data_IF_759874156209
#
_entry.id   IF_759874156209
#
_cell.length_a   1.000
_cell.length_b   1.000
_cell.length_c   1.000
_cell.angle_alpha   90.00
_cell.angle_beta   90.00
_cell.angle_gamma   90.00
#
_symmetry.space_group_name_H-M   'P 1'
#
loop_
_entity.id
_entity.type
_entity.pdbx_description
1 polymer ?
#
# COMPACT_ATOMS: atom_id res chain seq x y z
N UNK A 1 3.17 11.57 -3.85
CA UNK A 1 3.64 10.13 -4.07
C UNK A 1 4.29 10.28 -2.55
N UNK A 2 5.46 10.05 -2.05
CA UNK A 2 6.66 10.05 -1.18
C UNK A 2 5.67 10.92 0.44
N UNK A 3 5.24 12.08 0.35
CA UNK A 3 4.35 12.21 1.78
C UNK A 3 3.28 11.25 2.01
N UNK A 4 2.46 10.86 0.91
CA UNK A 4 1.32 10.18 1.09
C UNK A 4 1.60 8.85 1.79
N UNK A 5 3.10 8.78 1.62
CA UNK A 5 3.90 7.38 2.58
C UNK A 5 3.71 7.91 3.47
N UNK A 6 4.04 8.87 4.09
CA UNK A 6 4.78 9.08 5.26
C UNK A 6 3.75 9.42 6.07
N UNK A 7 2.39 9.84 5.80
CA UNK A 7 1.11 9.10 6.70
C UNK A 7 0.12 8.05 6.75
N UNK A 8 1.62 6.79 6.24
CA UNK A 8 0.93 5.44 6.31
C UNK A 8 1.67 5.20 7.67
N UNK A 9 1.32 4.00 8.24
CA UNK A 9 2.36 3.04 9.37
C UNK A 9 3.20 2.44 8.79
N UNK A 10 4.19 2.51 9.31
CA UNK A 10 5.45 1.82 8.83
C UNK A 10 5.28 0.44 8.06
N UNK A 11 4.62 -0.53 9.00
CA UNK A 11 4.24 -1.24 8.58
C UNK A 11 3.62 -1.65 7.25
N UNK A 12 2.30 -0.69 6.55
CA UNK A 12 1.41 -0.48 5.42
C UNK A 12 2.56 -0.03 4.21
N UNK A 13 3.46 0.85 5.24
CA UNK A 13 4.35 1.18 3.81
C UNK A 13 5.45 0.57 3.26
N UNK A 14 6.07 -0.21 4.68
CA UNK A 14 6.75 -1.55 3.76
C UNK A 14 5.81 -2.17 2.79
N UNK A 15 4.76 -2.67 3.31
CA UNK A 15 3.86 -3.86 2.55
C UNK A 15 3.63 -3.26 1.08
N UNK A 16 3.32 -2.01 0.89
CA UNK A 16 3.01 -1.15 -0.35
C UNK A 16 5.13 -1.46 -1.16
N UNK A 17 5.86 -0.64 -0.42
CA UNK A 17 7.21 -0.47 -0.81
C UNK A 17 7.39 -2.34 -1.69
N UNK A 18 7.61 -3.52 -0.93
CA UNK A 18 7.33 -4.97 -1.33
C UNK A 18 6.38 -4.94 -2.33
N UNK A 19 5.18 -4.83 -2.05
CA UNK A 19 3.94 -4.95 -3.67
C UNK A 19 4.71 -4.11 -4.38
N UNK A 20 5.58 -3.09 -4.59
CA UNK A 20 5.83 -2.41 -5.68
C UNK A 20 7.22 -2.82 -6.48
N UNK A 21 7.68 -3.58 -5.34
CA UNK A 21 8.92 -4.30 -5.85
C UNK A 21 8.79 -5.56 -6.19
N UNK A 22 7.81 -6.23 -6.40
CA UNK A 22 7.22 -7.45 -7.16
C UNK A 22 7.33 -8.64 -6.20
N UNK A 23 7.46 -8.60 -5.00
CA UNK A 23 7.73 -9.49 -3.71
C UNK A 23 5.87 -10.34 -3.72
N UNK A 24 5.94 -11.09 -4.00
CA UNK A 24 4.56 -12.48 -4.22
C UNK A 24 4.43 -12.24 -2.44
N UNK A 25 3.03 -12.16 -2.19
CA UNK A 25 1.81 -11.68 -1.08
C UNK A 25 2.42 -12.79 -0.17
N UNK A 26 2.85 -13.83 -0.49
CA UNK A 26 3.59 -14.74 0.66
C UNK A 26 4.84 -14.65 1.24
N UNK A 27 5.87 -14.07 0.16
CA UNK A 27 6.87 -13.19 0.94
C UNK A 27 6.55 -12.07 1.32
N UNK A 28 5.66 -11.20 1.01
CA UNK A 28 5.48 -10.11 2.05
C UNK A 28 4.61 -10.61 3.37
N UNK A 29 3.74 -11.76 3.81
CA UNK A 29 3.36 -12.45 5.07
C UNK A 29 4.24 -12.78 5.78
N UNK A 30 5.40 -13.25 5.45
CA UNK A 30 6.53 -13.72 5.57
C UNK A 30 7.27 -12.69 6.56
N UNK A 31 7.81 -11.80 6.11
CA UNK A 31 8.70 -10.56 6.16
C UNK A 31 7.74 -9.95 6.99
N UNK A 32 6.55 -9.64 7.27
CA UNK A 32 5.70 -8.74 7.89
C UNK A 32 5.17 -9.41 8.99
N UNK A 33 5.29 -10.88 9.56
CA UNK A 33 4.90 -11.41 10.37
C UNK A 33 3.47 -11.90 10.61
N UNK A 34 2.41 -12.00 8.95
CA UNK A 34 0.83 -11.89 9.28
C UNK A 34 0.67 -12.62 7.90
N UNK A 35 -0.75 -12.90 8.30
CA UNK A 35 -0.98 -14.15 7.13
C UNK A 35 -1.26 -13.82 6.31
N UNK A 36 -1.32 -14.56 4.73
CA UNK A 36 -1.29 -14.13 3.66
C UNK A 36 -2.27 -13.47 3.38
N UNK A 37 -4.03 -14.09 4.15
CA UNK A 37 -5.37 -13.22 3.75
C UNK A 37 -5.05 -12.22 4.52
N UNK A 38 -4.37 -11.70 5.41
CA UNK A 38 -4.11 -10.45 5.84
C UNK A 38 -3.38 -9.21 5.51
N UNK A 39 -2.66 -10.02 4.39
CA UNK A 39 -1.85 -8.97 3.24
C UNK A 39 -2.35 -8.71 2.30
N UNK A 40 -3.60 -9.37 1.79
CA UNK A 40 -4.55 -8.94 0.77
C UNK A 40 -5.54 -8.10 1.20
N UNK A 41 -6.08 -7.96 2.51
CA UNK A 41 -6.65 -7.04 3.21
C UNK A 41 -6.09 -5.58 3.36
N UNK A 42 -4.54 -5.75 3.76
CA UNK A 42 -4.13 -4.65 4.39
C UNK A 42 -3.39 -4.09 3.45
N UNK A 43 -3.33 -4.52 2.20
CA UNK A 43 -2.79 -3.70 0.77
C UNK A 43 -3.84 -3.09 -0.09
N UNK A 44 -5.47 -3.55 -0.06
CA UNK A 44 -6.50 -3.01 -0.29
C UNK A 44 -6.61 -2.05 0.64
N UNK A 45 -6.54 -2.04 1.67
CA UNK A 45 -6.78 -0.88 2.79
C UNK A 45 -5.86 0.03 2.12
N UNK A 46 -4.55 -0.31 2.28
CA UNK A 46 -3.15 0.93 2.10
C UNK A 46 -3.46 1.48 0.84
N UNK A 47 -4.11 0.62 -0.42
CA UNK A 47 -4.15 1.49 -1.98
C UNK A 47 -5.35 2.46 -1.73
N UNK A 48 -6.54 2.10 -0.58
CA UNK A 48 -7.64 2.79 -0.43
C UNK A 48 -7.18 4.27 0.44
N UNK A 49 -6.28 4.21 1.52
CA UNK A 49 -6.05 5.11 2.08
C UNK A 49 -4.94 6.25 1.18
N UNK A 50 -3.98 5.37 0.34
CA UNK A 50 -3.17 6.02 -0.18
C UNK A 50 -3.88 7.04 -1.52
N UNK A 51 -5.06 6.35 -1.89
CA UNK A 51 -5.81 6.98 -3.08
C UNK A 51 -6.57 8.09 -2.16
N UNK A 52 -7.00 8.24 -0.67
CA UNK A 52 -7.32 9.49 -0.36
C UNK A 52 -6.75 9.99 0.37
N UNK A 53 -6.01 10.04 0.15
CA UNK A 53 -4.72 10.79 0.87
C UNK A 53 -4.15 12.32 -0.50
N UNK A 54 -4.19 11.51 -1.71
CA UNK A 54 -3.31 11.46 -2.89
C UNK A 54 -5.06 12.54 -3.34
N UNK A 55 -6.05 11.79 -3.57
CA UNK A 55 -7.27 13.04 -4.01
C UNK A 55 -6.85 14.00 -2.94
N UNK A 56 -7.33 14.27 -1.28
CA UNK A 56 -7.30 15.11 -0.46
C UNK A 56 -5.88 15.71 -1.31
N UNK A 57 -4.46 15.52 -1.19
CA UNK A 57 -3.35 16.53 -1.94
C UNK A 57 -3.54 16.70 -3.04
N UNK A 58 -4.92 16.69 -3.44
CA UNK A 58 -5.50 17.27 -5.18
C UNK A 58 -4.89 16.80 -6.12
N UNK A 59 -3.99 15.05 -6.45
CA UNK A 59 -3.74 14.52 -7.26
C UNK A 59 -4.59 13.91 -8.10
N UNK A 60 -5.76 14.37 -8.88
CA UNK A 60 -6.60 13.79 -9.93
C UNK A 60 -5.81 12.71 -10.11
N UNK A 61 -6.01 11.33 -10.21
CA UNK A 61 -5.68 10.65 -10.64
C UNK A 61 -6.52 10.36 -12.40
N UNK A 62 -6.20 11.58 -13.44
CA UNK A 62 -7.00 10.98 -14.60
C UNK A 62 -6.74 9.58 -14.55
N UNK A 63 -8.08 8.75 -15.27
CA UNK A 63 -8.53 7.68 -15.18
C UNK A 63 -7.12 7.06 -16.15
N UNK A 64 -6.74 5.91 -15.76
CA UNK A 64 -5.97 4.83 -17.11
C UNK A 64 -7.32 4.16 -17.24
N UNK A 65 -7.53 4.58 -18.88
CA UNK A 65 -8.46 3.67 -19.66
C UNK A 65 -8.11 2.31 -19.99
#
# INVERSE_FOLDING_TARGET
>A
VRAALDALDDRTRTLLEMSTAGFSQREIAQHVEVSVTSVSTLLARATRKLGAELREQGYCHESYS
#
